data_IF_211091988748
#
_entry.id   IF_211091988748
#
_cell.length_a   1.000
_cell.length_b   1.000
_cell.length_c   1.000
_cell.angle_alpha   90.00
_cell.angle_beta   90.00
_cell.angle_gamma   90.00
#
_symmetry.space_group_name_H-M   'P 1'
#
loop_
_entity.id
_entity.type
_entity.pdbx_description
1 polymer ?
#
# COMPACT_ATOMS: atom_id res chain seq x y z
N UNK A 1 25.43 15.13 -9.89
CA UNK A 1 24.71 13.23 -9.24
C UNK A 1 25.13 12.08 -10.92
N UNK A 2 25.58 11.18 -10.53
CA UNK A 2 25.32 10.65 -11.92
C UNK A 2 23.93 10.60 -12.15
N UNK A 3 23.65 10.41 -13.76
CA UNK A 3 22.88 10.12 -13.90
C UNK A 3 22.36 8.31 -14.31
N UNK A 4 21.61 7.99 -13.76
CA UNK A 4 20.87 5.88 -13.49
C UNK A 4 20.11 6.00 -13.64
N UNK A 5 19.28 4.47 -13.66
CA UNK A 5 18.06 3.83 -13.04
C UNK A 5 17.90 3.09 -12.06
N UNK A 6 17.09 3.06 -11.46
CA UNK A 6 16.91 2.15 -10.78
C UNK A 6 15.97 1.31 -11.21
N UNK A 7 15.97 0.18 -10.78
CA UNK A 7 15.04 -1.29 -10.56
C UNK A 7 13.88 -1.32 -10.39
N UNK A 8 12.94 -1.51 -11.13
CA UNK A 8 11.36 -0.88 -10.49
C UNK A 8 10.41 -2.30 -10.72
N UNK A 9 9.48 -2.66 -9.42
CA UNK A 9 8.80 -3.77 -9.66
C UNK A 9 7.38 -3.31 -9.22
N UNK A 10 6.51 -3.12 -9.49
CA UNK A 10 4.92 -3.14 -8.86
C UNK A 10 4.58 -4.47 -8.19
N UNK A 11 3.20 -4.33 -7.39
CA UNK A 11 3.06 -5.35 -6.37
C UNK A 11 2.12 -6.38 -7.24
N UNK A 12 1.83 -5.62 -8.63
CA UNK A 12 0.81 -6.65 -9.67
C UNK A 12 2.32 -7.67 -9.86
N UNK A 13 3.50 -7.41 -10.59
CA UNK A 13 4.38 -8.36 -10.93
C UNK A 13 4.82 -8.86 -9.71
N UNK A 14 5.01 -8.80 -8.59
CA UNK A 14 6.02 -9.29 -7.28
C UNK A 14 5.16 -10.08 -6.72
N UNK A 15 4.08 -9.86 -6.88
CA UNK A 15 2.66 -10.68 -5.92
C UNK A 15 1.81 -12.14 -6.99
N UNK A 16 2.28 -11.51 -8.06
CA UNK A 16 1.22 -12.28 -9.41
C UNK A 16 -0.01 -12.11 -9.27
N UNK A 17 -0.35 -10.66 -8.82
CA UNK A 17 -1.22 -10.15 -8.27
C UNK A 17 -2.17 -9.73 -10.07
N UNK A 18 -3.27 -10.37 -10.17
CA UNK A 18 -4.16 -10.51 -11.53
C UNK A 18 -4.56 -8.65 -11.83
N UNK A 19 -4.02 -8.22 -12.77
CA UNK A 19 -4.48 -7.03 -12.88
C UNK A 19 -6.02 -6.09 -13.22
N UNK A 20 -6.47 -7.42 -13.84
CA UNK A 20 -7.89 -7.29 -14.36
C UNK A 20 -8.81 -7.72 -14.06
N UNK A 21 -8.98 -7.97 -12.74
CA UNK A 21 -9.48 -7.78 -10.91
C UNK A 21 -9.06 -7.21 -10.01
N UNK A 22 -10.31 -6.65 -8.80
CA UNK A 22 -9.37 -6.74 -7.65
C UNK A 22 -8.69 -7.33 -7.08
N UNK A 23 -7.74 -7.88 -6.72
CA UNK A 23 -7.11 -9.08 -6.76
C UNK A 23 -5.53 -8.89 -5.53
N UNK A 24 -5.99 -7.77 -4.96
CA UNK A 24 -5.11 -7.40 -3.91
C UNK A 24 -5.62 -6.56 -2.57
N UNK A 25 -5.43 -6.88 -1.62
CA UNK A 25 -5.32 -6.59 -0.29
C UNK A 25 -4.62 -5.81 0.60
N UNK A 26 -3.86 -4.67 1.27
CA UNK A 26 -3.88 -3.91 2.29
C UNK A 26 -3.31 -4.72 3.22
N UNK A 27 -3.37 -5.98 3.66
CA UNK A 27 -3.14 -6.56 4.67
C UNK A 27 -1.62 -7.19 3.90
N UNK A 28 -2.09 -7.51 2.53
CA UNK A 28 -0.93 -8.24 1.83
C UNK A 28 0.17 -7.51 1.90
N UNK A 29 0.10 -6.00 0.90
CA UNK A 29 0.69 -5.16 0.33
C UNK A 29 2.01 -5.13 1.78
N UNK A 30 1.00 -4.64 2.86
CA UNK A 30 1.68 -4.28 4.14
C UNK A 30 2.65 -4.97 3.97
N UNK A 31 2.25 -6.26 4.25
CA UNK A 31 3.22 -7.87 4.77
C UNK A 31 4.25 -7.77 3.24
N UNK A 32 4.02 -8.04 2.53
CA UNK A 32 5.29 -7.57 1.04
C UNK A 32 5.94 -6.72 1.38
N UNK A 33 5.43 -5.57 1.97
CA UNK A 33 6.39 -4.54 1.92
C UNK A 33 7.01 -4.53 3.20
N UNK A 34 7.06 -4.58 4.48
CA UNK A 34 7.75 -5.25 5.61
C UNK A 34 8.67 -6.44 5.26
N UNK A 35 8.65 -6.96 4.70
CA UNK A 35 9.45 -8.65 4.27
C UNK A 35 10.51 -8.16 3.09
N UNK A 36 9.87 -7.32 2.20
CA UNK A 36 10.77 -7.26 1.07
C UNK A 36 11.83 -5.95 1.14
N UNK A 37 11.60 -4.90 2.18
CA UNK A 37 12.30 -3.74 2.50
C UNK A 37 12.90 -3.97 4.07
N UNK A 38 12.56 -5.35 4.41
CA UNK A 38 13.30 -5.73 5.43
C UNK A 38 13.16 -4.67 6.95
N UNK A 39 11.73 -4.22 6.79
CA UNK A 39 11.80 -2.73 7.69
C UNK A 39 10.04 -2.51 8.14
N UNK A 40 10.20 -2.18 9.62
CA UNK A 40 8.52 -2.17 9.96
C UNK A 40 8.15 -0.97 9.41
N UNK A 41 8.93 0.54 9.09
CA UNK A 41 8.85 1.78 8.73
C UNK A 41 8.05 1.59 6.80
N UNK A 42 8.74 0.26 6.30
CA UNK A 42 7.66 0.39 5.06
C UNK A 42 6.36 -0.24 5.75
N UNK A 43 5.80 -0.91 5.98
CA UNK A 43 4.78 -1.72 6.68
C UNK A 43 4.08 -0.20 6.96
N UNK A 44 4.75 0.38 8.15
CA UNK A 44 3.59 2.03 8.50
C UNK A 44 3.77 2.47 7.03
N UNK A 45 4.83 2.68 6.67
CA UNK A 45 4.23 4.20 5.08
C UNK A 45 3.26 3.52 4.44
N UNK A 46 3.01 2.24 4.36
CA UNK A 46 2.15 1.40 3.50
C UNK A 46 0.67 1.31 3.83
N UNK A 47 0.63 1.33 5.32
CA UNK A 47 -0.42 1.59 5.83
C UNK A 47 -0.94 3.29 6.13
N UNK A 48 0.08 4.21 6.02
CA UNK A 48 -0.33 5.54 5.52
C UNK A 48 -0.88 5.97 4.45
N UNK A 49 -0.32 5.03 3.26
CA UNK A 49 -0.67 5.49 2.20
C UNK A 49 -2.13 4.70 1.97
N UNK A 50 -2.48 4.01 2.67
CA UNK A 50 -3.95 3.03 2.15
C UNK A 50 -4.76 4.38 3.31
N UNK A 51 -4.75 5.33 4.21
CA UNK A 51 -5.54 5.70 4.99
C UNK A 51 -5.71 7.04 4.16
N UNK A 52 -4.35 7.57 2.96
CA UNK A 52 -4.90 8.60 1.97
C UNK A 52 -5.55 8.01 0.88
N UNK A 53 -5.73 6.72 0.52
CA UNK A 53 -6.53 6.37 -0.44
C UNK A 53 -8.03 6.21 -0.45
N UNK A 54 -8.40 5.80 1.07
CA UNK A 54 -9.72 5.44 1.84
C UNK A 54 -10.09 7.17 2.04
N UNK A 55 -9.43 7.65 2.16
CA UNK A 55 -9.96 9.54 2.79
C UNK A 55 -10.13 10.47 1.70
N UNK A 56 -8.82 10.33 0.30
CA UNK A 56 -8.88 10.98 -1.03
C UNK A 56 -9.37 10.43 -1.62
N UNK A 57 -10.63 8.97 -1.47
CA UNK A 57 -11.53 8.96 -2.26
C UNK A 57 -10.67 8.28 -3.54
N UNK A 58 -9.49 7.72 -3.84
CA UNK A 58 -8.37 7.51 -4.78
C UNK A 58 -9.06 5.78 -4.66
N UNK A 59 -9.81 5.34 -5.26
CA UNK A 59 -10.41 3.91 -5.98
C UNK A 59 -9.81 3.24 -6.75
N UNK A 60 -9.16 4.08 -7.76
CA UNK A 60 -8.25 3.18 -8.66
C UNK A 60 -6.80 3.09 -8.41
N UNK A 61 -6.32 2.28 -6.91
CA UNK A 61 -5.37 2.10 -6.25
C UNK A 61 -4.78 0.72 -6.26
N UNK A 62 -5.27 0.39 -7.72
CA UNK A 62 -4.84 -1.34 -8.26
C UNK A 62 -3.57 -1.64 -8.41
N UNK A 63 -3.53 -2.71 -8.11
CA UNK A 63 -2.05 -3.59 -7.71
C UNK A 63 -0.86 -3.21 -8.66
N UNK A 64 -1.09 -2.16 -9.94
CA UNK A 64 0.15 -1.61 -10.75
C UNK A 64 0.57 -0.33 -10.03
N UNK A 65 0.18 0.82 -9.32
CA UNK A 65 0.22 1.80 -8.63
C UNK A 65 0.95 1.45 -7.30
N UNK A 66 1.72 -0.02 -6.76
CA UNK A 66 2.06 -0.04 -5.91
C UNK A 66 3.57 0.00 -6.53
N UNK A 67 4.29 0.50 -6.15
CA UNK A 67 6.09 0.22 -7.12
C UNK A 67 6.94 -0.05 -5.88
N UNK A 68 7.83 -0.63 -6.06
CA UNK A 68 9.05 -0.82 -5.29
C UNK A 68 10.09 -0.89 -5.97
N UNK A 69 11.37 -0.22 -5.63
CA UNK A 69 12.62 0.10 -6.30
C UNK A 69 13.58 -0.81 -5.74
N UNK A 70 14.82 -1.32 -6.77
CA UNK A 70 15.61 -2.17 -5.83
C UNK A 70 16.95 -1.15 -6.36
N UNK A 71 17.88 -1.06 -5.49
CA UNK A 71 19.03 -0.26 -5.20
C UNK A 71 20.53 -1.89 -6.18
N UNK A 72 21.37 -1.75 -6.94
CA UNK A 72 22.63 -2.48 -7.08
C UNK A 72 22.84 -3.57 -6.10
N UNK A 73 22.94 -3.05 -5.25
CA UNK A 73 23.28 -4.07 -3.97
C UNK A 73 22.06 -4.98 -3.81
N UNK A 74 21.05 -4.98 -4.48
CA UNK A 74 20.29 -5.85 -4.17
C UNK A 74 18.67 -5.52 -3.32
N UNK A 75 19.55 -4.27 -2.39
CA UNK A 75 17.88 -4.07 -1.25
C UNK A 75 16.75 -3.17 -1.78
N UNK A 76 15.63 -2.79 -1.49
CA UNK A 76 14.73 -3.43 -2.01
C UNK A 76 14.09 -1.62 -1.02
N UNK A 77 13.32 -0.89 -1.34
CA UNK A 77 12.53 0.49 -0.78
C UNK A 77 11.37 0.56 -1.63
N UNK A 78 10.36 0.95 -0.85
CA UNK A 78 8.85 1.29 -1.56
C UNK A 78 9.37 2.71 -2.71
N UNK A 79 9.05 2.33 -3.82
CA UNK A 79 8.72 3.26 -4.88
C UNK A 79 8.35 4.69 -4.31
N UNK A 80 8.43 6.19 -4.76
CA UNK A 80 7.97 7.11 -4.54
C UNK A 80 6.48 7.31 -4.42
N UNK A 81 5.35 7.61 -3.78
CA UNK A 81 4.00 7.44 -3.77
C UNK A 81 3.34 7.67 -5.78
N UNK A 82 2.94 7.47 -6.14
CA UNK A 82 2.41 8.07 -7.80
C UNK A 82 0.82 7.57 -8.24
N UNK A 83 0.35 8.53 -9.35
CA UNK A 83 -0.88 7.81 -9.83
C UNK A 83 -1.97 8.34 -8.50
N UNK A 84 -1.69 9.01 -7.47
CA UNK A 84 -2.80 9.66 -6.74
C UNK A 84 -3.70 10.37 -7.29
N UNK A 85 -4.84 10.53 -7.44
CA UNK A 85 -5.70 10.90 -7.68
C UNK A 85 -6.76 10.80 -7.03
N UNK A 86 -7.83 12.09 -7.22
CA UNK A 86 -9.41 12.26 -6.52
C UNK A 86 -10.00 11.13 -7.95
N UNK A 87 -10.18 10.14 -7.44
CA UNK A 87 -10.39 8.81 -8.25
C UNK A 87 -11.57 7.96 -8.09
N UNK A 88 -13.04 8.71 -7.23
CA UNK A 88 -14.30 7.53 -7.17
C UNK A 88 -14.79 6.92 -8.36
N UNK A 89 -14.61 5.43 -7.39
CA UNK A 89 -14.86 4.51 -8.38
C UNK A 89 -16.70 4.23 -8.74
N UNK A 90 -17.82 4.27 -9.92
CA UNK A 90 -19.03 4.25 -9.39
C UNK A 90 -19.96 3.36 -8.48
N UNK A 91 -18.76 2.34 -8.53
CA UNK A 91 -19.70 0.85 -7.24
C UNK A 91 -18.99 1.73 -5.90
N UNK A 92 -18.24 2.73 -5.65
CA UNK A 92 -17.61 3.30 -4.60
C UNK A 92 -16.96 2.41 -4.14
N UNK A 93 -15.98 1.40 -4.52
CA UNK A 93 -15.62 0.11 -4.38
C UNK A 93 -13.70 0.57 -4.40
N UNK A 94 -12.88 0.81 -3.94
CA UNK A 94 -11.36 0.41 -3.73
C UNK A 94 -10.83 -0.82 -5.03
N UNK A 95 -10.02 -0.99 -6.10
CA UNK A 95 -9.13 -1.81 -5.94
C UNK A 95 -8.72 -2.81 -5.33
N UNK A 96 -7.74 -1.88 -4.47
CA UNK A 96 -7.08 -2.84 -3.08
C UNK A 96 -8.23 -2.95 -2.04
N UNK A 97 -8.81 -4.23 -2.04
CA UNK A 97 -8.86 -4.31 -0.55
C UNK A 97 -8.57 -3.80 0.97
N UNK A 98 -9.27 -3.04 1.95
CA UNK A 98 -9.03 -3.05 2.92
C UNK A 98 -9.59 -4.36 4.01
N UNK A 99 -8.63 -5.69 4.00
CA UNK A 99 -8.94 -6.73 4.98
C UNK A 99 -10.11 -7.32 4.69
N UNK A 100 -10.42 -7.12 2.91
CA UNK A 100 -11.86 -7.79 2.47
C UNK A 100 -12.78 -6.84 2.14
N UNK A 101 -13.04 -5.78 2.77
CA UNK A 101 -13.79 -4.20 2.41
C UNK A 101 -13.13 -3.90 1.14
N UNK A 102 -14.34 -3.96 0.14
CA UNK A 102 -13.63 -2.72 -1.10
C UNK A 102 -14.28 -1.62 -0.76
N UNK A 103 -15.39 -1.37 -0.01
CA UNK A 103 -15.96 -0.57 0.80
C UNK A 103 -16.32 -0.11 2.15
N UNK A 104 -16.14 0.88 2.25
CA UNK A 104 -16.84 0.86 3.93
C UNK A 104 -16.64 0.06 4.92
N UNK A 105 -15.10 0.34 4.63
CA UNK A 105 -13.94 -0.21 5.96
C UNK A 105 -14.44 -0.23 7.16
N UNK A 106 -14.77 -0.98 8.64
CA UNK A 106 -15.20 -0.69 9.67
C UNK A 106 -13.85 -0.36 10.23
N UNK A 107 -13.98 0.44 11.31
CA UNK A 107 -12.50 1.16 12.21
C UNK A 107 -12.03 -0.24 12.63
N UNK A 108 -12.41 -1.46 13.26
CA UNK A 108 -11.74 -2.47 13.27
C UNK A 108 -11.23 -3.30 12.45
N UNK A 109 -10.81 -2.99 10.90
CA UNK A 109 -10.24 -3.14 10.22
C UNK A 109 -9.19 -2.06 9.61
N UNK A 110 -8.84 -1.12 9.83
CA UNK A 110 -7.97 -0.14 10.30
C UNK A 110 -6.93 -0.56 11.48
N UNK A 111 -7.45 -0.55 12.58
CA UNK A 111 -6.82 -1.12 13.66
C UNK A 111 -5.86 -2.45 13.37
N UNK A 112 -6.31 -3.48 12.55
CA UNK A 112 -6.09 -4.37 12.22
C UNK A 112 -4.81 -4.65 11.01
N UNK A 113 -5.08 -3.27 10.47
CA UNK A 113 -3.97 -3.15 9.15
C UNK A 113 -2.81 -2.11 9.93
N UNK A 114 -3.38 -1.55 11.17
CA UNK A 114 -2.01 -0.51 11.23
C UNK A 114 -1.19 -2.12 12.69
N UNK A 115 -1.72 -3.20 13.37
CA UNK A 115 -1.03 -4.07 13.71
C UNK A 115 -0.10 -4.92 12.83
N UNK A 116 -1.05 -5.19 11.57
CA UNK A 116 -0.08 -5.83 10.71
C UNK A 116 0.90 -4.73 10.05
N UNK A 117 0.92 -3.60 10.02
CA UNK A 117 1.90 -2.81 9.71
C UNK A 117 2.53 -2.47 10.51
N UNK A 118 2.64 -2.81 11.82
CA UNK A 118 4.06 -3.38 13.19
C UNK A 118 4.33 -1.70 13.51
N UNK A 119 2.67 -1.08 14.02
CA UNK A 119 2.72 -0.14 15.30
C UNK A 119 2.10 -1.11 16.31
N UNK A 120 2.81 -0.33 17.67
CA UNK A 120 2.85 -0.83 19.11
C UNK A 120 1.37 -1.07 20.00
N UNK A 121 0.58 0.50 18.94
CA UNK A 121 -0.74 0.33 19.46
C UNK A 121 -2.01 1.57 18.33
N UNK A 122 -2.86 1.44 18.39
CA UNK A 122 -3.42 2.03 17.88
C UNK A 122 -3.44 3.88 18.04
N UNK A 123 -2.99 4.36 18.96
CA UNK A 123 -2.77 5.38 19.21
C UNK A 123 -1.28 6.11 17.88
N UNK A 124 -0.53 5.29 18.07
CA UNK A 124 0.78 5.91 17.63
C UNK A 124 -0.13 5.26 15.78
N UNK A 125 -0.46 4.47 15.63
CA UNK A 125 -1.12 4.74 14.32
C UNK A 125 -1.91 5.31 13.42
N UNK A 126 -3.03 6.45 14.85
CA UNK A 126 -3.69 7.60 14.51
C UNK A 126 -2.79 8.72 14.64
N UNK A 127 -1.54 8.79 15.09
CA UNK A 127 -0.62 9.93 14.94
C UNK A 127 0.13 10.04 13.30
N UNK A 128 0.32 8.96 12.62
CA UNK A 128 0.33 8.61 11.32
C UNK A 128 -0.46 9.38 10.42
N UNK A 129 -1.21 9.48 10.49
CA UNK A 129 -2.51 9.97 9.49
C UNK A 129 -3.14 10.76 10.13
N UNK A 130 -2.39 11.89 11.05
CA UNK A 130 -2.92 13.44 11.59
C UNK A 130 -2.66 14.28 10.44
#
# INVERSE_FOLDING_TARGET
EKAGRLHMHSACGLLDADFRSPSLDYSDLIKASRQLCKSPAAGQLQFRRAMFNLFAANQDDHSKNWGFLQADDGSWQLAPFYDVTFSPHPFNEHATAFAGYGKTPPLKVMQKLAASAGFANWKEAQQCIQ
#
